data_IF_415072558016
#
_entry.id   IF_415072558016
#
_cell.length_a   1.000
_cell.length_b   1.000
_cell.length_c   1.000
_cell.angle_alpha   90.00
_cell.angle_beta   90.00
_cell.angle_gamma   90.00
#
_symmetry.space_group_name_H-M   'P 1'
#
loop_
_entity.id
_entity.type
_entity.pdbx_description
1 polymer ?
#
# COMPACT_ATOMS: atom_id res chain seq x y z
N UNK A 1 -2.64 -10.00 -15.72
CA UNK A 1 -2.65 -9.81 -14.15
C UNK A 1 -3.91 -9.33 -13.92
N UNK A 2 -4.68 -9.56 -12.97
CA UNK A 2 -6.43 -9.59 -12.63
C UNK A 2 -6.75 -7.74 -11.82
N UNK A 3 -5.77 -6.59 -12.27
CA UNK A 3 -6.15 -5.99 -12.00
C UNK A 3 -5.90 -4.53 -12.36
N UNK A 4 -6.29 -4.60 -13.93
CA UNK A 4 -6.13 -3.27 -14.73
C UNK A 4 -4.37 -2.78 -15.38
N UNK A 5 -3.36 -3.30 -14.77
CA UNK A 5 -2.14 -2.83 -15.02
C UNK A 5 -2.06 -4.33 -15.60
N UNK A 6 -2.27 -4.10 -17.07
CA UNK A 6 -1.38 -4.26 -18.80
C UNK A 6 -0.38 -3.59 -18.11
N UNK A 7 1.03 -4.28 -18.38
CA UNK A 7 2.12 -3.94 -18.11
C UNK A 7 2.10 -3.49 -19.76
N UNK A 8 1.88 -1.82 -19.53
CA UNK A 8 2.36 -0.46 -20.42
C UNK A 8 3.70 -1.23 -20.55
N UNK A 9 3.89 -1.42 -21.96
CA UNK A 9 5.41 -1.92 -22.37
C UNK A 9 6.47 -0.77 -21.88
N UNK A 10 6.06 0.59 -21.85
CA UNK A 10 7.07 1.16 -21.37
C UNK A 10 6.87 2.35 -20.20
N UNK A 11 6.10 1.76 -19.17
CA UNK A 11 5.45 2.11 -17.94
C UNK A 11 6.87 2.30 -16.83
N UNK A 12 7.00 3.15 -16.24
CA UNK A 12 8.20 3.70 -15.36
C UNK A 12 7.89 2.69 -13.98
N UNK A 13 9.44 1.82 -14.07
CA UNK A 13 9.23 0.93 -12.54
C UNK A 13 8.74 1.64 -11.32
N UNK A 14 8.97 2.67 -10.86
CA UNK A 14 8.23 3.52 -9.99
C UNK A 14 6.69 3.26 -9.66
N UNK A 15 5.95 3.50 -10.86
CA UNK A 15 4.88 3.40 -11.25
C UNK A 15 4.07 2.31 -10.49
N UNK A 16 4.80 0.97 -11.02
CA UNK A 16 4.43 -0.17 -10.55
C UNK A 16 4.72 -0.46 -9.07
N UNK A 17 5.66 -0.55 -8.31
CA UNK A 17 5.95 -0.26 -6.88
C UNK A 17 4.71 0.64 -6.20
N UNK A 18 4.50 2.07 -6.27
CA UNK A 18 3.47 2.59 -6.35
C UNK A 18 2.28 2.36 -6.15
N UNK A 19 1.46 1.58 -7.52
CA UNK A 19 0.35 1.03 -7.43
C UNK A 19 0.32 -0.17 -6.75
N UNK A 20 1.14 -1.00 -6.49
CA UNK A 20 1.31 -2.56 -5.63
C UNK A 20 1.27 -1.95 -4.50
N UNK A 21 2.25 -1.12 -3.52
CA UNK A 21 2.14 -0.62 -2.26
C UNK A 21 0.84 0.29 -1.98
N UNK A 22 0.31 0.84 -2.89
CA UNK A 22 -0.52 1.56 -2.48
C UNK A 22 -2.28 0.39 -3.03
N UNK A 23 -2.46 -0.28 -3.57
CA UNK A 23 -3.28 -0.91 -3.79
C UNK A 23 -3.05 -2.35 -2.06
N UNK A 24 -2.28 -2.86 -1.98
CA UNK A 24 -1.97 -3.46 -0.98
C UNK A 24 -2.29 -2.70 0.34
N UNK A 25 -1.77 -1.33 0.64
CA UNK A 25 -2.60 -0.84 2.06
C UNK A 25 -4.10 -0.58 2.25
N UNK A 26 -4.94 -0.18 0.95
CA UNK A 26 -5.80 0.36 1.26
C UNK A 26 -7.15 -0.74 0.99
N UNK A 27 -6.40 -1.82 0.02
CA UNK A 27 -8.04 -2.80 -0.78
C UNK A 27 -7.18 -4.42 0.11
N UNK A 28 -5.45 -4.41 0.34
CA UNK A 28 -5.18 -5.63 1.11
C UNK A 28 -5.58 -5.61 2.38
N UNK A 29 -5.10 -5.61 3.29
CA UNK A 29 -5.13 -5.44 5.04
C UNK A 29 -5.22 -4.10 6.07
N UNK A 30 -3.75 -3.23 5.76
CA UNK A 30 -4.10 -2.37 6.48
C UNK A 30 -4.70 -1.24 7.22
N UNK A 31 -5.70 -0.82 6.05
CA UNK A 31 -6.74 -0.02 6.19
C UNK A 31 -8.03 -0.36 6.79
N UNK A 32 -8.48 -1.86 6.58
CA UNK A 32 -9.64 -1.89 7.14
C UNK A 32 -8.89 -2.57 8.50
N UNK A 33 -8.15 -2.93 9.09
CA UNK A 33 -8.05 -3.82 10.10
C UNK A 33 -7.78 -2.66 11.22
N UNK A 34 -7.05 -1.33 10.85
CA UNK A 34 -6.97 -0.38 11.77
C UNK A 34 -8.25 0.75 11.77
N UNK A 35 -8.91 0.70 10.59
CA UNK A 35 -10.58 1.36 10.91
C UNK A 35 -11.35 0.49 11.24
N UNK A 36 -11.34 -0.84 11.89
CA UNK A 36 -12.31 -1.62 12.42
C UNK A 36 -11.63 -1.05 14.05
N UNK A 37 -10.47 -0.83 14.30
CA UNK A 37 -10.31 -0.87 15.57
C UNK A 37 -10.75 0.55 15.99
N UNK A 38 -10.39 1.31 14.86
CA UNK A 38 -11.25 3.16 15.48
C UNK A 38 -12.58 3.09 15.60
N UNK A 39 -13.41 2.19 14.68
CA UNK A 39 -14.87 2.24 14.75
C UNK A 39 -15.33 1.46 15.87
N UNK A 40 -15.02 0.33 16.31
CA UNK A 40 -15.56 -0.70 17.10
C UNK A 40 -14.76 -0.68 18.81
N UNK A 41 -13.65 -0.62 18.67
CA UNK A 41 -12.47 -0.29 19.71
C UNK A 41 -12.44 0.93 20.74
N UNK A 42 -12.86 2.13 19.76
CA UNK A 42 -12.96 3.75 20.00
C UNK A 42 -11.32 4.33 20.51
N UNK A 43 -10.37 3.54 19.18
CA UNK A 43 -9.11 3.89 19.20
C UNK A 43 -8.83 5.68 18.45
N UNK A 44 -8.03 5.92 19.23
CA UNK A 44 -7.84 7.22 18.14
C UNK A 44 -7.39 7.51 16.91
N UNK A 45 -8.12 8.59 16.54
CA UNK A 45 -7.55 8.66 14.94
C UNK A 45 -6.09 9.20 14.63
N UNK A 46 -5.38 9.63 16.01
CA UNK A 46 -4.16 9.71 15.68
C UNK A 46 -3.16 8.81 15.26
N UNK A 47 -3.54 7.74 15.96
CA UNK A 47 -2.91 6.12 16.04
C UNK A 47 -3.02 5.50 14.93
N UNK A 48 -4.53 5.63 14.05
CA UNK A 48 -4.66 5.00 12.88
C UNK A 48 -3.76 5.82 11.81
N UNK A 49 -3.61 7.47 11.95
CA UNK A 49 -3.15 8.01 10.87
C UNK A 49 -1.39 7.58 11.28
N UNK A 50 -0.95 7.53 11.98
CA UNK A 50 0.50 6.71 12.44
C UNK A 50 0.98 5.50 12.08
N UNK A 51 -0.13 4.49 12.90
CA UNK A 51 0.05 3.43 12.13
C UNK A 51 -0.27 2.99 10.54
N UNK A 52 -1.30 3.95 10.23
CA UNK A 52 -1.37 3.38 8.76
C UNK A 52 -0.52 3.88 8.07
N UNK A 53 -0.24 4.91 7.90
CA UNK A 53 0.80 6.04 7.14
C UNK A 53 2.27 5.12 7.64
N UNK A 54 2.84 4.53 8.63
CA UNK A 54 4.02 3.74 8.71
C UNK A 54 3.77 2.41 7.77
N UNK A 55 3.27 1.93 7.90
CA UNK A 55 2.92 0.76 7.33
C UNK A 55 3.07 0.96 5.66
N UNK A 56 2.30 2.01 4.96
CA UNK A 56 2.38 2.83 3.25
C UNK A 56 3.96 3.00 3.39
N UNK A 57 4.19 3.78 4.32
CA UNK A 57 5.87 4.05 3.71
C UNK A 57 7.03 2.48 3.37
N UNK A 58 6.69 2.05 4.92
CA UNK A 58 7.25 0.75 4.51
C UNK A 58 7.12 -0.28 3.08
N UNK A 59 5.54 -0.32 3.31
CA UNK A 59 5.32 -1.76 1.72
C UNK A 59 5.80 -0.70 0.72
N UNK A 60 5.57 1.23 0.50
CA UNK A 60 6.37 1.40 -0.70
C UNK A 60 7.64 1.44 -1.02
N UNK A 61 8.40 1.34 0.31
CA UNK A 61 10.09 0.73 0.03
C UNK A 61 10.25 -0.39 -0.63
N UNK A 62 9.29 -1.39 -0.07
CA UNK A 62 9.58 -2.68 -0.17
C UNK A 62 9.43 -3.13 -2.01
N UNK A 63 7.96 -2.62 -2.22
CA UNK A 63 7.56 -2.42 -3.76
C UNK A 63 8.43 -1.58 -4.67
N UNK A 64 8.96 -0.22 -4.28
CA UNK A 64 9.67 -0.09 -5.31
C UNK A 64 11.31 -0.43 -5.36
N UNK A 65 11.82 -0.97 -4.20
CA UNK A 65 12.71 -2.26 -4.27
C UNK A 65 12.99 -3.26 -5.24
N UNK A 66 11.50 -4.05 -5.63
CA UNK A 66 11.30 -4.98 -5.90
C UNK A 66 10.96 -4.46 -7.31
N UNK A 67 10.19 -3.65 -7.52
CA UNK A 67 10.30 -3.07 -9.42
C UNK A 67 11.26 -2.38 -9.72
N UNK A 68 12.60 -2.29 -8.96
CA UNK A 68 13.92 -2.28 -9.73
C UNK A 68 14.68 -3.45 -9.79
N UNK A 69 14.31 -4.23 -8.88
CA UNK A 69 15.17 -5.07 -8.95
C UNK A 69 14.67 -6.53 -9.89
N UNK A 70 13.12 -6.56 -9.95
CA UNK A 70 13.15 -7.62 -10.41
C UNK A 70 12.19 -7.39 -12.03
N UNK A 71 12.10 -6.35 -12.12
CA UNK A 71 11.88 -5.86 -13.78
C UNK A 71 13.19 -5.13 -14.63
#
# INVERSE_FOLDING_TARGET
>A
MWWGINAIPDSPSYRFGLMVASFTWIGGYYVPVFLISVAYEQRSWKLFGINAGYHLVGLQVIAQILAYWWL
#
